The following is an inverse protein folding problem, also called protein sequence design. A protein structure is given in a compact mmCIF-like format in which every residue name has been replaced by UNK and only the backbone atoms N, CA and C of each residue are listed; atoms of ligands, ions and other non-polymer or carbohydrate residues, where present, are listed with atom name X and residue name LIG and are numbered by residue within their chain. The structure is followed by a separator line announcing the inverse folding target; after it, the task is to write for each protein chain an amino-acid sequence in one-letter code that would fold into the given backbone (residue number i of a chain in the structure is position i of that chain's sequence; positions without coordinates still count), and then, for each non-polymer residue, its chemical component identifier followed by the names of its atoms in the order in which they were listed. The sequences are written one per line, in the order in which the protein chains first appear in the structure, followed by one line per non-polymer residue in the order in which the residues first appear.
data_IF_356638832262
#
_entry.id   IF_356638832262
#
_cell.length_a   1.000
_cell.length_b   1.000
_cell.length_c   1.000
_cell.angle_alpha   90.00
_cell.angle_beta   90.00
_cell.angle_gamma   90.00
#
_symmetry.space_group_name_H-M   'P 1'
#
loop_
_entity.id
_entity.type
_entity.pdbx_description
1 polymer ?
#
# COMPACT_ATOMS: atom_id res chain seq x y z
N UNK A 1 -20.29 42.31 -2.11
CA UNK A 1 -19.49 41.51 -2.88
C UNK A 1 -18.28 41.53 -2.57
N UNK A 2 -17.91 42.45 -1.94
CA UNK A 2 -16.14 43.00 -1.40
C UNK A 2 -15.92 42.02 -0.50
N UNK A 3 -16.96 41.41 0.18
CA UNK A 3 -16.64 40.32 1.76
C UNK A 3 -16.31 39.10 0.91
N UNK A 4 -16.86 38.53 -0.36
CA UNK A 4 -17.01 37.54 -1.11
C UNK A 4 -15.20 37.62 -1.90
N UNK A 5 -15.10 38.93 -2.44
CA UNK A 5 -13.65 38.89 -3.10
C UNK A 5 -12.23 38.91 -2.32
N UNK A 6 -12.78 39.01 -0.91
CA UNK A 6 -11.50 39.48 -0.15
C UNK A 6 -11.44 37.68 0.46
N UNK A 7 -12.61 36.92 0.53
CA UNK A 7 -12.54 35.66 0.99
C UNK A 7 -11.80 34.66 -0.34
N UNK A 8 -12.01 34.95 -1.26
CA UNK A 8 -11.24 34.15 -3.24
C UNK A 8 -9.67 34.76 -2.94
N UNK A 9 -9.39 36.12 -2.22
CA UNK A 9 -7.90 36.75 -2.46
C UNK A 9 -6.85 35.77 -0.90
N UNK A 10 -8.31 35.63 -0.04
CA UNK A 10 -7.69 35.10 1.27
C UNK A 10 -7.24 33.64 1.04
N UNK A 11 -8.06 33.51 0.44
CA UNK A 11 -7.74 31.43 0.40
C UNK A 11 -6.85 31.19 -0.83
N UNK A 12 -6.59 31.80 -1.54
CA UNK A 12 -5.37 31.94 -2.76
C UNK A 12 -4.18 32.22 -1.66
N UNK A 13 -3.42 33.03 -0.84
CA UNK A 13 -2.34 32.95 -0.08
C UNK A 13 -2.12 31.73 0.94
N UNK A 14 -3.25 31.28 0.98
CA UNK A 14 -2.72 29.66 2.08
C UNK A 14 -2.03 28.90 1.38
N UNK A 15 -2.47 28.51 -0.01
CA UNK A 15 -0.87 27.66 -0.75
C UNK A 15 -0.03 27.94 -0.74
N UNK A 16 0.55 29.59 -0.85
CA UNK A 16 2.01 30.28 -0.69
C UNK A 16 2.22 29.97 0.35
N UNK A 17 1.00 30.23 1.36
CA UNK A 17 2.30 30.28 3.02
C UNK A 17 2.72 28.56 3.30
N UNK A 18 1.98 27.90 2.72
CA UNK A 18 2.26 26.15 2.92
C UNK A 18 3.51 25.78 2.17
N UNK A 19 3.51 26.57 0.84
CA UNK A 19 4.89 26.57 0.13
C UNK A 19 5.62 26.58 0.78
N UNK A 20 5.68 27.70 1.86
CA UNK A 20 7.16 28.33 2.66
C UNK A 20 7.01 27.47 4.02
N UNK A 21 6.82 26.01 3.91
CA UNK A 21 7.00 25.16 5.18
C UNK A 21 6.07 25.45 6.05
N UNK A 22 4.64 26.05 6.00
CA UNK A 22 3.54 25.94 7.02
C UNK A 22 2.78 25.15 6.98
N UNK A 23 2.01 24.61 8.14
CA UNK A 23 1.14 23.63 7.91
C UNK A 23 -0.61 24.43 7.55
N UNK A 24 -1.20 23.72 6.93
CA UNK A 24 -2.33 24.12 6.30
C UNK A 24 -3.28 24.97 7.57
N UNK A 25 -3.28 24.40 8.65
CA UNK A 25 -3.81 25.23 9.57
C UNK A 25 -3.16 26.65 10.04
N UNK A 26 -1.84 26.55 9.99
CA UNK A 26 -1.08 27.87 10.24
C UNK A 26 -1.27 28.61 9.41
N UNK A 27 -1.18 28.40 8.16
CA UNK A 27 -1.35 28.87 7.16
C UNK A 27 -2.76 29.28 6.63
N UNK A 28 -3.83 28.81 7.42
CA UNK A 28 -5.17 29.58 7.32
C UNK A 28 -5.22 30.34 8.34
N UNK A 29 -4.57 30.04 9.55
CA UNK A 29 -4.73 31.43 11.03
C UNK A 29 -3.87 32.84 10.08
N UNK A 30 -2.75 32.61 9.24
CA UNK A 30 -1.83 33.67 9.32
C UNK A 30 -2.56 34.17 8.05
N UNK A 31 -3.28 33.67 7.34
CA UNK A 31 -4.18 34.15 6.28
C UNK A 31 -5.22 35.20 6.91
N UNK A 32 -5.61 34.97 8.10
CA UNK A 32 -7.20 35.25 8.71
C UNK A 32 -8.43 34.46 8.31
N UNK A 33 -8.40 33.37 7.97
CA UNK A 33 -9.44 32.55 7.78
C UNK A 33 -9.86 31.07 8.49
N UNK A 34 -10.97 30.38 8.65
CA UNK A 34 -10.76 29.22 9.36
C UNK A 34 -10.31 28.24 8.25
N UNK A 35 -9.84 26.78 8.53
CA UNK A 35 -9.58 25.43 7.79
C UNK A 35 -10.84 25.26 7.07
N UNK A 36 -11.75 25.66 7.41
CA UNK A 36 -13.17 24.60 6.93
C UNK A 36 -13.56 25.63 5.71
N UNK A 37 -13.55 26.56 5.87
CA UNK A 37 -13.85 27.42 5.18
C UNK A 37 -12.73 27.66 3.84
N UNK A 38 -11.28 27.76 4.23
CA UNK A 38 -10.28 27.26 2.84
C UNK A 38 -11.40 26.00 2.16
N UNK A 39 -11.20 24.34 2.68
CA UNK A 39 -11.78 23.34 2.42
C UNK A 39 -12.31 23.97 1.29
N UNK A 40 -13.65 24.85 1.69
CA UNK A 40 -15.15 25.10 0.52
C UNK A 40 -14.36 25.38 -0.31
N UNK A 41 -13.55 26.53 0.02
CA UNK A 41 -13.39 26.84 -1.42
C UNK A 41 -12.20 26.74 -2.39
N UNK A 42 -11.14 25.42 -1.78
CA UNK A 42 -10.64 24.35 -2.46
C UNK A 42 -11.52 23.58 -3.28
N UNK A 43 -12.82 23.21 -2.50
CA UNK A 43 -13.95 22.32 -3.57
C UNK A 43 -14.94 23.29 -4.60
N UNK A 44 -14.37 24.73 -4.40
CA UNK A 44 -15.95 25.09 -5.42
C UNK A 44 -14.59 25.76 -6.38
N UNK A 45 -13.43 25.46 -6.43
CA UNK A 45 -12.17 26.03 -7.46
C UNK A 45 -11.43 25.12 -7.94
N UNK A 46 -11.34 24.70 -8.98
CA UNK A 46 -10.46 23.16 -9.26
C UNK A 46 -9.32 24.56 -9.22
N UNK A 47 -8.89 25.34 -9.98
CA UNK A 47 -7.76 25.86 -10.18
C UNK A 47 -6.76 26.18 -8.80
N UNK A 48 -7.89 26.26 -7.63
CA UNK A 48 -7.15 26.73 -6.18
C UNK A 48 -6.70 25.01 -5.64
N UNK A 49 -7.36 24.19 -5.89
CA UNK A 49 -7.47 22.76 -5.82
C UNK A 49 -6.23 22.28 -6.57
N UNK A 50 -5.80 22.36 -7.31
CA UNK A 50 -4.26 22.03 -8.37
C UNK A 50 -2.98 22.79 -7.23
N UNK A 51 -3.51 23.80 -7.11
CA UNK A 51 -2.50 25.13 -6.23
C UNK A 51 -2.34 24.10 -4.58
N UNK A 52 -3.50 24.03 -4.41
CA UNK A 52 -3.47 23.57 -2.78
C UNK A 52 -2.84 22.38 -3.02
N UNK A 53 -2.70 21.36 -3.98
CA UNK A 53 -2.05 20.12 -4.21
C UNK A 53 -0.60 20.11 -4.67
N UNK A 54 -0.16 21.14 -5.25
CA UNK A 54 0.92 21.26 -5.19
C UNK A 54 1.69 21.75 -4.02
N UNK A 55 1.38 23.16 -3.58
CA UNK A 55 2.13 23.22 -1.84
C UNK A 55 1.85 22.51 -1.22
N UNK A 56 1.19 21.16 -1.18
CA UNK A 56 0.62 20.37 0.12
C UNK A 56 2.56 19.48 -0.42
N UNK A 57 2.40 18.83 -2.13
CA UNK A 57 3.68 18.60 -2.02
C UNK A 57 5.12 18.99 -2.00
N UNK A 58 4.85 20.45 -2.06
CA UNK A 58 6.28 21.10 -1.85
C UNK A 58 6.34 20.68 -0.07
N UNK A 59 5.53 21.13 1.02
CA UNK A 59 5.61 20.35 1.93
C UNK A 59 6.08 19.65 2.38
N UNK A 60 5.68 18.36 1.69
CA UNK A 60 5.87 16.84 2.33
C UNK A 60 7.56 17.24 1.32
N UNK A 61 8.27 17.81 0.84
CA UNK A 61 9.67 17.67 0.29
C UNK A 61 10.46 18.56 1.36
N UNK A 62 9.87 19.38 2.10
CA UNK A 62 10.18 20.49 2.70
C UNK A 62 10.42 19.59 4.05
N UNK A 63 9.76 18.69 4.45
CA UNK A 63 9.87 17.53 5.34
C UNK A 63 10.78 17.05 5.40
N UNK A 64 11.14 16.22 4.02
CA UNK A 64 12.64 15.77 3.90
C UNK A 64 14.11 16.41 4.51
N UNK A 65 13.78 17.65 3.64
CA UNK A 65 14.92 18.76 3.78
C UNK A 65 15.25 18.78 5.84
N UNK A 66 13.92 18.82 6.32
CA UNK A 66 13.85 19.00 7.54
C UNK A 66 15.02 18.05 8.10
N UNK A 67 14.70 16.90 7.43
CA UNK A 67 14.88 15.34 8.33
C UNK A 67 16.22 15.19 7.73
N UNK A 68 16.92 15.99 6.75
CA UNK A 68 18.20 15.70 6.19
C UNK A 68 18.76 16.99 7.20
N UNK A 69 18.18 17.98 7.73
CA UNK A 69 19.16 19.00 8.23
C UNK A 69 19.57 18.42 9.61
N UNK A 70 18.11 17.93 10.42
CA UNK A 70 18.58 17.33 11.70
C UNK A 70 19.51 16.01 11.83
N UNK A 71 19.45 15.49 10.83
CA UNK A 71 20.60 14.48 11.07
C UNK A 71 21.41 14.73 11.08
N UNK A 72 22.29 15.79 9.84
CA UNK A 72 23.32 16.21 9.70
C UNK A 72 23.65 17.41 10.52
N UNK A 73 22.73 18.13 11.73
CA UNK A 73 22.77 18.87 12.52
C UNK A 73 24.09 17.86 13.67
N UNK A 74 25.24 18.78 14.55
CA UNK A 74 26.24 18.60 15.54
C UNK A 74 24.95 18.10 16.22
N UNK A 75 25.58 17.02 17.07
CA UNK A 75 25.00 16.65 18.43
C UNK A 75 25.09 17.62 19.65
N UNK A 76 23.84 18.19 20.23
CA UNK A 76 24.20 18.85 21.19
C UNK A 76 25.37 17.87 22.68
N UNK A 77 25.36 19.11 23.21
CA UNK A 77 26.84 18.70 24.51
C UNK A 77 26.42 19.42 25.40
N UNK A 78 26.25 19.09 26.80
CA UNK A 78 26.27 19.45 27.74
C UNK A 78 27.27 20.02 28.05
N UNK A 79 27.65 21.05 29.25
CA UNK A 79 28.32 22.24 30.02
C UNK A 79 30.07 21.49 30.06
N UNK A 80 29.88 19.96 30.48
CA UNK A 80 31.00 19.18 30.52
C UNK A 80 31.83 18.73 29.72
N UNK A 81 30.65 19.13 28.07
CA UNK A 81 31.15 18.39 26.76
C UNK A 81 30.82 16.94 26.98
N UNK A 82 30.37 16.14 27.44
CA UNK A 82 29.32 15.36 27.26
C UNK A 82 27.86 15.39 26.36
N UNK A 83 27.97 14.56 25.28
CA UNK A 83 26.76 14.22 24.59
C UNK A 83 25.69 14.50 25.52
N UNK A 84 24.51 15.34 25.10
CA UNK A 84 23.14 15.20 25.78
C UNK A 84 21.90 13.89 25.34
N UNK A 85 21.93 13.11 26.39
CA UNK A 85 21.08 12.31 25.59
C UNK A 85 19.95 12.21 25.39
N UNK A 86 19.23 13.43 25.84
CA UNK A 86 17.91 13.81 26.23
C UNK A 86 17.89 14.72 24.60
N UNK A 87 18.48 15.41 24.05
CA UNK A 87 18.84 15.81 22.95
C UNK A 87 19.00 15.37 22.17
N UNK A 88 19.57 14.08 22.18
CA UNK A 88 19.84 12.79 21.03
C UNK A 88 18.53 12.18 21.01
N UNK A 89 18.02 11.92 22.07
CA UNK A 89 16.79 11.55 22.26
C UNK A 89 15.26 11.85 21.36
N UNK A 90 15.22 13.38 21.54
CA UNK A 90 14.43 13.86 21.21
C UNK A 90 14.29 14.23 19.55
N UNK A 91 15.77 14.53 19.18
CA UNK A 91 16.12 14.68 17.68
C UNK A 91 15.53 13.30 16.94
N UNK A 92 15.72 11.90 17.56
CA UNK A 92 15.28 11.11 16.82
C UNK A 92 13.89 10.92 16.78
N UNK A 93 13.00 10.91 17.48
CA UNK A 93 11.87 11.20 18.13
C UNK A 93 11.32 11.95 16.61
N UNK A 94 11.71 13.69 16.45
CA UNK A 94 11.75 13.82 15.28
C UNK A 94 11.75 13.54 14.18
N UNK A 95 12.92 12.98 13.36
CA UNK A 95 12.89 12.28 12.52
C UNK A 95 12.06 10.77 12.50
N UNK A 96 11.88 10.18 13.06
CA UNK A 96 10.84 8.85 13.19
C UNK A 96 9.67 9.52 12.98
N UNK A 97 9.45 10.39 13.79
CA UNK A 97 7.65 10.88 13.37
C UNK A 97 7.51 11.71 11.90
N UNK A 98 8.41 12.07 11.25
CA UNK A 98 8.52 12.99 9.94
C UNK A 98 8.73 12.08 9.48
N UNK A 99 9.30 10.75 9.51
CA UNK A 99 9.70 9.63 8.54
C UNK A 99 8.27 8.80 7.96
N UNK A 100 7.61 8.48 9.48
CA UNK A 100 5.98 7.72 9.65
C UNK A 100 5.18 8.78 8.78
N UNK A 101 5.19 10.12 9.07
CA UNK A 101 3.83 10.80 8.07
C UNK A 101 4.53 10.72 6.78
N UNK A 102 5.73 10.52 6.17
CA UNK A 102 5.82 10.70 5.03
C UNK A 102 5.37 9.39 4.33
N UNK A 103 5.66 8.69 4.99
CA UNK A 103 5.64 6.75 4.49
C UNK A 103 3.74 6.99 4.07
N UNK A 104 3.05 7.33 5.35
CA UNK A 104 1.90 7.59 4.68
C UNK A 104 1.07 8.33 4.38
N UNK A 105 1.60 9.76 4.16
CA UNK A 105 0.87 10.74 3.19
C UNK A 105 1.45 10.19 1.58
N UNK A 106 2.55 9.65 1.20
CA UNK A 106 3.13 9.77 0.12
C UNK A 106 3.68 8.54 0.12
N UNK A 107 3.32 7.68 -0.05
CA UNK A 107 3.59 5.76 0.11
C UNK A 107 4.27 5.66 -1.10
N UNK A 108 4.30 6.34 -2.38
CA UNK A 108 4.35 6.03 -3.51
C UNK A 108 5.92 6.66 -3.88
N UNK A 109 6.04 7.79 -3.22
CA UNK A 109 7.15 8.33 -3.03
C UNK A 109 8.49 8.56 -2.21
N UNK A 110 7.50 8.20 -0.64
CA UNK A 110 8.63 8.04 0.44
C UNK A 110 8.29 6.32 1.04
N UNK A 111 7.44 5.76 0.54
CA UNK A 111 7.10 4.65 1.18
C UNK A 111 8.16 3.35 1.01
N UNK A 112 8.10 2.26 2.07
CA UNK A 112 8.82 1.46 1.72
C UNK A 112 8.34 0.28 0.52
N UNK A 113 8.60 0.40 -0.62
CA UNK A 113 8.19 -0.09 -1.70
C UNK A 113 8.20 -1.95 -1.26
N UNK A 114 7.06 -2.66 -1.06
CA UNK A 114 6.87 -3.93 -1.24
C UNK A 114 6.76 -4.10 -2.26
N UNK A 115 7.84 -4.75 -2.89
CA UNK A 115 7.58 -5.34 -4.20
C UNK A 115 7.42 -6.57 -4.26
N UNK A 116 5.64 -6.91 -4.10
CA UNK A 116 4.97 -7.93 -4.40
C UNK A 116 4.84 -8.26 -5.84
N UNK A 117 5.72 -9.34 -5.89
CA UNK A 117 5.85 -9.76 -7.07
C UNK A 117 4.88 -10.57 -7.10
N UNK A 118 3.00 -10.52 -7.79
CA UNK A 118 1.88 -10.96 -7.72
C UNK A 118 2.36 -12.21 -8.88
N UNK A 119 3.21 -13.00 -8.86
CA UNK A 119 3.16 -14.26 -9.22
C UNK A 119 1.75 -14.62 -9.26
N UNK A 120 1.16 -14.14 -10.68
CA UNK A 120 -0.58 -14.78 -11.00
C UNK A 120 -0.04 -16.10 -10.89
N UNK A 121 0.00 -16.73 -10.17
CA UNK A 121 -0.72 -18.19 -9.71
C UNK A 121 -2.03 -18.30 -9.77
N UNK A 122 -2.58 -18.00 -11.65
CA UNK A 122 -4.11 -18.55 -12.25
C UNK A 122 -3.70 -19.81 -12.75
N UNK A 123 -4.52 -20.72 -11.51
CA UNK A 123 -4.55 -21.83 -12.09
C UNK A 123 -5.83 -21.74 -13.12
N UNK A 124 -4.84 -22.18 -13.99
CA UNK A 124 -5.46 -22.24 -15.39
C UNK A 124 -7.04 -23.44 -15.54
N UNK A 125 -8.13 -22.93 -14.70
CA UNK A 125 -9.19 -24.04 -14.91
C UNK A 125 -10.10 -24.77 -15.72
N UNK A 126 -9.53 -23.85 -17.20
CA UNK A 126 -9.14 -24.73 -18.54
C UNK A 126 -8.15 -25.76 -18.62
N UNK A 127 -7.28 -25.74 -18.41
CA UNK A 127 -5.67 -26.81 -18.39
C UNK A 127 -6.08 -27.66 -16.99
N UNK A 128 -6.71 -27.33 -15.81
CA UNK A 128 -6.91 -28.56 -15.12
C UNK A 128 -8.11 -29.29 -15.61
N UNK A 129 -9.07 -28.51 -16.09
CA UNK A 129 -10.03 -29.37 -16.40
C UNK A 129 -9.71 -30.34 -17.82
N UNK A 130 -8.62 -29.99 -19.08
CA UNK A 130 -8.04 -30.57 -19.93
C UNK A 130 -7.62 -31.86 -19.57
N UNK A 131 -7.02 -31.65 -18.37
CA UNK A 131 -6.47 -32.48 -17.44
C UNK A 131 -6.69 -33.99 -17.02
N UNK A 132 -8.17 -33.32 -16.78
CA UNK A 132 -9.05 -34.21 -15.78
C UNK A 132 -9.64 -34.97 -16.71
N UNK A 133 -10.25 -34.15 -17.89
CA UNK A 133 -10.91 -35.61 -19.45
C UNK A 133 -9.99 -35.90 -19.66
N UNK A 134 -8.31 -36.21 -20.03
CA UNK A 134 -7.92 -36.58 -21.04
C UNK A 134 -7.35 -38.12 -20.17
N UNK A 135 -7.68 -37.79 -18.63
CA UNK A 135 -7.44 -38.93 -17.60
C UNK A 135 -8.61 -39.92 -17.26
N UNK A 136 -9.69 -39.18 -18.11
CA UNK A 136 -11.29 -39.74 -18.21
C UNK A 136 -11.17 -40.81 -19.75
N UNK A 137 -10.73 -40.37 -19.98
CA UNK A 137 -10.46 -40.87 -21.80
C UNK A 137 -9.98 -42.53 -21.52
N UNK A 138 -8.28 -42.61 -20.55
CA UNK A 138 -7.64 -43.45 -20.72
C UNK A 138 -8.60 -44.56 -19.37
N UNK A 139 -9.78 -44.39 -18.74
CA UNK A 139 -10.64 -45.09 -18.21
C UNK A 139 -11.49 -46.07 -19.04
N UNK A 140 -12.00 -45.35 -20.16
CA UNK A 140 -13.25 -45.96 -21.02
C UNK A 140 -12.59 -47.07 -21.47
N UNK A 141 -11.34 -47.42 -21.65
CA UNK A 141 -10.84 -48.55 -22.60
C UNK A 141 -10.32 -49.96 -21.80
N UNK A 142 -11.22 -49.80 -20.61
CA UNK A 142 -11.32 -51.05 -20.29
C UNK A 142 -12.53 -52.15 -21.02
N UNK A 143 -12.05 -53.08 -21.39
CA UNK A 143 -12.98 -54.18 -22.16
C UNK A 143 -14.25 -54.79 -21.22
N UNK A 144 -15.65 -54.07 -21.41
CA UNK A 144 -16.38 -54.81 -20.51
C UNK A 144 -16.41 -56.62 -20.92
N UNK A 145 -16.25 -56.87 -19.86
CA UNK A 145 -16.23 -58.62 -19.71
C UNK A 145 -17.19 -58.53 -19.28
N UNK A 146 -18.43 -59.25 -20.52
CA UNK A 146 -19.59 -59.73 -20.43
C UNK A 146 -19.86 -61.00 -19.77
N UNK A 147 -20.83 -60.84 -19.00
CA UNK A 147 -21.30 -61.54 -17.91
C UNK A 147 -21.25 -63.14 -18.41
N UNK A 148 -21.46 -63.31 -19.64
CA UNK A 148 -21.18 -64.91 -20.26
C UNK A 148 -19.90 -65.40 -19.65
N UNK A 149 -18.70 -64.41 -20.01
CA UNK A 149 -17.33 -65.01 -19.74
C UNK A 149 -17.36 -65.34 -18.00
N UNK A 150 -17.90 -64.95 -16.95
CA UNK A 150 -17.76 -65.08 -15.87
C UNK A 150 -18.50 -66.70 -15.20
N UNK A 151 -19.77 -66.94 -16.47
CA UNK A 151 -20.17 -68.26 -16.15
C UNK A 151 -19.58 -69.58 -16.30
N UNK A 152 -18.45 -69.39 -17.36
CA UNK A 152 -17.97 -70.44 -17.65
C UNK A 152 -16.43 -71.03 -17.23
N UNK A 153 -15.71 -69.62 -16.17
CA UNK A 153 -15.06 -70.07 -15.31
C UNK A 153 -14.96 -70.81 -14.07
N UNK A 154 -16.47 -71.33 -13.69
CA UNK A 154 -17.00 -71.77 -12.64
C UNK A 154 -17.11 -73.34 -12.69
N UNK A 155 -17.15 -73.36 -13.59
CA UNK A 155 -17.18 -75.14 -14.07
C UNK A 155 -16.01 -76.27 -13.68
N UNK A 156 -14.87 -75.62 -13.80
CA UNK A 156 -13.86 -76.44 -13.87
C UNK A 156 -12.79 -76.55 -12.92
N UNK A 157 -13.59 -76.48 -11.32
CA UNK A 157 -12.81 -76.95 -10.48
C UNK A 157 -13.61 -78.47 -9.83
N UNK A 158 -13.51 -79.54 -10.31
CA UNK A 158 -14.13 -80.55 -9.53
C UNK A 158 -12.68 -81.02 -8.77
N UNK A 159 -13.05 -82.19 -7.76
CA UNK A 159 -12.44 -82.54 -6.73
C UNK A 159 -11.25 -83.20 -7.20
N UNK A 160 -10.18 -82.82 -6.43
CA UNK A 160 -8.95 -83.93 -6.74
C UNK A 160 -8.87 -84.67 -5.27
N UNK A 161 -8.89 -85.46 -4.80
CA UNK A 161 -9.05 -86.44 -3.71
C UNK A 161 -7.76 -86.55 -2.99
N UNK A 162 -7.49 -86.64 -1.99
CA UNK A 162 -6.71 -86.99 -1.19
C UNK A 162 -5.92 -88.08 -1.48
N UNK A 163 -4.56 -88.38 -0.85
CA UNK A 163 -4.13 -89.74 -0.82
C UNK A 163 -2.53 -89.32 -0.53
N UNK A 164 -1.75 -90.27 0.80
CA UNK A 164 -0.46 -90.44 0.77
C UNK A 164 -0.11 -89.24 1.51
#
# INVERSE_FOLDING_TARGET
MAALKNREELAELVPELMSDGLSMRQACIKAGMTAQTFLRAVDASPALAERYAQARGALLDAMVDQILTLADSPVPTLDNGATDPGMVRQRQLQIDARRWILSKLAPNKYGDRLDVSVTDNRISITGALQAAQSRLVDVIDVPCISMADAENANENEGPGRAEG
#
